data_IF_529706855207
#
_entry.id   IF_529706855207
#
_cell.length_a   1.000
_cell.length_b   1.000
_cell.length_c   1.000
_cell.angle_alpha   90.00
_cell.angle_beta   90.00
_cell.angle_gamma   90.00
#
_symmetry.space_group_name_H-M   'P 1'
#
loop_
_entity.id
_entity.type
_entity.pdbx_description
1 polymer ?
#
# COMPACT_ATOMS: atom_id res chain seq x y z
N UNK A 1 7.61 -13.66 20.15
CA UNK A 1 6.57 -13.61 20.09
C UNK A 1 6.38 -12.83 18.52
N UNK A 2 5.50 -13.98 17.69
CA UNK A 2 5.84 -14.60 16.38
C UNK A 2 5.64 -13.32 15.15
N UNK A 3 6.35 -14.23 14.00
CA UNK A 3 5.90 -13.75 12.92
C UNK A 3 4.65 -14.29 12.01
N UNK A 4 4.33 -15.42 13.13
CA UNK A 4 2.83 -16.03 12.65
C UNK A 4 1.88 -14.79 12.87
N UNK A 5 1.61 -13.73 13.27
CA UNK A 5 0.46 -13.40 14.07
C UNK A 5 0.54 -12.25 12.45
N UNK A 6 1.67 -11.44 12.46
CA UNK A 6 1.87 -10.85 11.20
C UNK A 6 1.51 -11.30 10.13
N UNK A 7 1.81 -12.67 10.02
CA UNK A 7 1.10 -13.54 8.48
C UNK A 7 -0.46 -14.02 9.08
N UNK A 8 -0.70 -14.09 9.76
CA UNK A 8 -2.12 -14.39 10.13
C UNK A 8 -2.74 -12.78 9.87
N UNK A 9 -2.82 -11.99 10.21
CA UNK A 9 -2.91 -9.99 9.85
C UNK A 9 -3.31 -9.83 8.68
N UNK A 10 -2.10 -10.30 7.83
CA UNK A 10 -1.88 -10.34 6.46
C UNK A 10 -2.88 -11.22 5.62
N UNK A 11 -3.03 -12.45 6.50
CA UNK A 11 -3.76 -13.50 4.95
C UNK A 11 -5.31 -13.04 5.49
N UNK A 12 -5.96 -12.16 6.88
CA UNK A 12 -6.83 -11.94 6.32
C UNK A 12 -7.17 -10.21 6.33
N UNK A 13 -6.37 -10.03 6.50
CA UNK A 13 -6.02 -8.12 5.76
C UNK A 13 -5.98 -7.90 4.08
N UNK A 14 -5.24 -8.46 4.05
CA UNK A 14 -4.33 -8.62 2.60
C UNK A 14 -4.01 -9.58 1.59
N UNK A 15 -4.92 -10.69 1.19
CA UNK A 15 -4.97 -11.88 1.45
C UNK A 15 -3.99 -11.77 -0.34
N UNK A 16 -4.19 -10.75 -1.33
CA UNK A 16 -3.34 -10.78 -2.78
C UNK A 16 -2.06 -9.87 -2.55
N UNK A 17 -1.90 -9.59 -1.01
CA UNK A 17 -0.10 -9.32 -0.58
C UNK A 17 0.41 -10.57 -0.40
N UNK A 18 -0.62 -11.10 0.87
CA UNK A 18 0.12 -12.03 1.44
C UNK A 18 0.62 -13.03 0.29
N UNK A 19 -0.61 -13.91 -0.53
CA UNK A 19 -0.13 -14.18 -1.88
C UNK A 19 1.69 -14.17 -2.06
N UNK A 20 2.14 -13.04 -2.62
CA UNK A 20 3.20 -12.49 -2.82
C UNK A 20 4.41 -12.91 -2.09
N UNK A 21 3.98 -12.69 -0.77
CA UNK A 21 4.64 -13.14 0.38
C UNK A 21 4.86 -14.76 0.57
N UNK A 22 4.24 -15.41 -0.05
CA UNK A 22 4.27 -17.04 -0.41
C UNK A 22 4.87 -17.13 -1.20
N UNK A 23 5.32 -16.42 -2.31
CA UNK A 23 6.13 -16.58 -3.70
C UNK A 23 7.36 -16.14 -2.69
N UNK A 24 7.57 -15.41 -2.35
CA UNK A 24 8.79 -14.71 -1.83
C UNK A 24 9.80 -15.58 -0.73
N UNK A 25 11.36 -15.88 -1.25
CA UNK A 25 12.62 -15.86 -0.35
C UNK A 25 11.76 -15.91 0.91
N UNK A 26 11.95 -17.26 1.78
CA UNK A 26 11.61 -17.10 3.76
C UNK A 26 12.90 -15.66 4.18
N UNK A 27 13.97 -15.74 3.70
CA UNK A 27 14.14 -13.77 4.44
C UNK A 27 13.78 -13.02 4.07
N UNK A 28 12.99 -12.60 3.07
CA UNK A 28 11.83 -11.45 2.59
C UNK A 28 10.91 -11.76 3.05
N UNK A 29 10.52 -12.46 3.44
CA UNK A 29 9.36 -12.99 4.13
C UNK A 29 9.50 -12.43 5.42
N UNK A 30 10.28 -13.12 6.26
CA UNK A 30 10.63 -12.18 7.69
C UNK A 30 10.58 -10.74 7.74
N UNK A 31 10.84 -10.20 6.89
CA UNK A 31 11.22 -8.56 6.74
C UNK A 31 10.12 -7.96 6.53
N UNK A 32 9.45 -8.69 5.41
CA UNK A 32 8.35 -7.74 4.83
C UNK A 32 6.72 -7.95 5.46
N UNK A 33 6.32 -9.46 6.44
CA UNK A 33 5.61 -9.94 7.21
C UNK A 33 5.22 -8.34 8.23
N UNK A 34 5.98 -8.09 9.31
CA UNK A 34 6.03 -6.88 9.77
C UNK A 34 5.04 -5.73 9.15
N UNK A 35 6.17 -5.33 8.00
CA UNK A 35 5.46 -3.86 7.57
C UNK A 35 4.14 -4.03 6.69
N UNK A 36 3.79 -5.76 6.68
CA UNK A 36 2.42 -4.92 5.89
C UNK A 36 1.43 -5.72 6.59
N UNK A 37 1.89 -6.13 8.14
CA UNK A 37 0.67 -6.37 9.47
C UNK A 37 0.17 -4.74 10.08
N UNK A 38 1.38 -3.70 9.94
CA UNK A 38 1.53 -2.92 10.35
C UNK A 38 0.39 -2.09 9.44
N UNK A 39 0.74 -2.01 8.31
CA UNK A 39 -0.04 -1.44 7.20
C UNK A 39 -2.11 -1.54 7.27
N UNK A 40 -1.85 -2.91 7.24
CA UNK A 40 -3.29 -4.06 7.86
C UNK A 40 -3.62 -2.98 8.66
N UNK A 41 -3.28 -2.85 9.67
CA UNK A 41 -3.78 -2.36 11.37
C UNK A 41 -4.11 -0.92 11.06
N UNK A 42 -2.79 -0.29 10.42
CA UNK A 42 -3.60 1.37 10.21
C UNK A 42 -4.50 1.51 9.61
N UNK A 43 -4.70 0.82 7.77
CA UNK A 43 -5.46 0.99 7.15
C UNK A 43 -6.74 0.86 7.56
N UNK A 44 -7.44 -0.49 8.45
CA UNK A 44 -8.56 -0.41 9.20
C UNK A 44 -8.91 0.14 10.55
N UNK A 45 -7.91 0.80 11.03
CA UNK A 45 -8.45 1.53 11.94
C UNK A 45 -9.32 2.66 12.01
N UNK A 46 -9.25 3.62 10.88
CA UNK A 46 -10.48 4.81 10.92
C UNK A 46 -11.65 3.64 10.73
N UNK A 47 -11.80 2.29 10.41
CA UNK A 47 -13.57 1.69 10.01
C UNK A 47 -13.73 0.90 11.13
N UNK A 48 -12.97 1.41 12.15
CA UNK A 48 -13.38 0.11 13.43
C UNK A 48 -13.93 0.69 14.64
N UNK A 49 -14.51 2.29 14.16
CA UNK A 49 -15.86 3.33 14.91
C UNK A 49 -15.91 4.19 13.90
N UNK A 50 -17.32 4.75 14.04
CA UNK A 50 -17.75 5.86 13.33
C UNK A 50 -16.78 7.01 14.29
N UNK A 51 -16.59 7.22 15.40
CA UNK A 51 -16.20 8.13 15.82
C UNK A 51 -15.11 8.52 15.70
N UNK A 52 -14.64 9.68 15.30
CA UNK A 52 -13.35 10.44 14.32
C UNK A 52 -12.60 10.31 15.19
N UNK A 53 -13.16 11.09 16.36
CA UNK A 53 -11.62 11.19 17.74
C UNK A 53 -11.57 9.54 18.18
N UNK A 54 -11.74 8.47 18.42
CA UNK A 54 -11.73 7.11 18.49
C UNK A 54 -10.49 6.83 17.56
N UNK A 55 -10.67 6.88 16.50
CA UNK A 55 -9.79 6.55 14.79
C UNK A 55 -8.57 7.54 15.48
N UNK A 56 -8.77 8.70 15.39
CA UNK A 56 -7.51 9.62 15.52
C UNK A 56 -6.76 9.04 16.11
N UNK A 57 -7.04 8.27 17.60
CA UNK A 57 -6.52 8.09 18.85
C UNK A 57 -5.97 6.64 18.49
N UNK A 58 -6.43 6.25 17.46
CA UNK A 58 -5.58 4.70 17.10
C UNK A 58 -4.60 5.10 16.23
N UNK A 59 -4.96 5.77 15.31
CA UNK A 59 -3.57 6.58 14.78
C UNK A 59 -2.67 6.73 15.14
N UNK A 60 -3.15 7.67 16.11
CA UNK A 60 -1.94 8.32 16.78
C UNK A 60 -0.87 7.51 17.80
N UNK A 61 -1.65 6.42 18.34
CA UNK A 61 -0.57 5.75 19.10
C UNK A 61 0.24 4.38 17.79
N UNK A 62 0.27 4.71 16.71
CA UNK A 62 0.68 3.85 15.83
C UNK A 62 2.10 4.86 15.36
N UNK A 63 1.79 6.49 15.56
CA UNK A 63 2.82 7.34 15.32
C UNK A 63 3.47 7.05 16.41
N UNK A 64 3.59 7.26 17.60
CA UNK A 64 4.37 7.28 19.20
C UNK A 64 4.91 6.09 18.84
N UNK A 65 4.14 4.79 18.28
CA UNK A 65 5.41 3.26 18.15
C UNK A 65 6.48 3.64 17.07
N UNK A 66 5.96 4.38 15.63
CA UNK A 66 6.94 5.36 14.78
C UNK A 66 8.32 6.50 15.64
N UNK A 67 7.78 6.99 16.76
CA UNK A 67 8.48 7.83 17.09
C UNK A 67 9.67 7.19 18.04
N UNK A 68 9.01 6.45 18.58
CA UNK A 68 10.12 5.37 19.44
C UNK A 68 10.95 4.73 18.64
N UNK A 69 10.56 4.16 17.43
CA UNK A 69 11.76 3.95 16.87
C UNK A 69 12.71 4.70 16.45
N UNK A 70 12.42 5.62 15.68
CA UNK A 70 13.05 7.03 15.42
C UNK A 70 13.68 7.56 16.06
N UNK A 71 14.01 7.45 17.54
CA UNK A 71 14.73 8.07 18.58
C UNK A 71 15.60 6.81 19.02
N UNK A 72 15.48 5.24 18.35
CA UNK A 72 15.94 4.52 19.16
C UNK A 72 16.28 3.92 20.63
N UNK A 73 14.83 4.20 21.06
CA UNK A 73 14.30 4.12 22.31
C UNK A 73 13.37 2.52 22.57
N UNK A 74 13.01 2.09 23.48
CA UNK A 74 12.68 1.00 23.68
C UNK A 74 11.10 1.05 23.27
N UNK A 75 10.84 -0.01 22.06
CA UNK A 75 9.38 0.42 21.48
C UNK A 75 8.08 -0.69 22.57
N UNK A 76 7.04 -0.05 22.54
CA UNK A 76 5.69 -0.65 23.43
C UNK A 76 5.73 -1.68 22.82
N UNK A 77 5.65 -2.64 23.71
CA UNK A 77 5.46 -4.34 23.30
C UNK A 77 3.77 -4.24 22.18
N UNK A 78 3.57 -5.05 21.36
CA UNK A 78 2.91 -5.20 20.74
C UNK A 78 2.92 -6.10 19.37
N UNK A 79 2.29 -7.09 19.37
CA UNK A 79 2.59 -8.11 17.99
C UNK A 79 2.83 -7.90 17.01
N UNK A 80 2.74 -6.89 16.56
CA UNK A 80 3.24 -5.69 15.02
C UNK A 80 4.46 -4.99 15.47
N UNK A 81 4.14 -4.13 16.57
CA UNK A 81 5.01 -3.21 16.78
C UNK A 81 6.47 -3.72 17.24
N UNK A 82 6.76 -4.97 17.87
CA UNK A 82 7.74 -4.97 18.31
C UNK A 82 8.56 -5.75 16.87
N UNK A 83 7.83 -6.61 16.21
CA UNK A 83 8.77 -7.52 15.31
C UNK A 83 9.12 -6.06 13.83
N UNK A 84 7.93 -4.90 14.06
CA UNK A 84 8.36 -4.07 13.15
C UNK A 84 9.59 -3.18 13.37
N UNK A 85 9.57 -3.10 14.76
CA UNK A 85 11.02 -2.36 15.20
C UNK A 85 12.67 -3.04 14.70
N UNK A 86 12.18 -4.18 14.70
CA UNK A 86 13.47 -5.35 14.36
C UNK A 86 13.80 -4.99 13.01
N UNK A 87 12.86 -4.41 11.96
CA UNK A 87 13.12 -4.66 10.73
C UNK A 87 13.76 -3.49 9.67
N UNK A 88 12.86 -2.34 10.69
CA UNK A 88 12.95 -0.92 9.88
C UNK A 88 13.36 0.31 10.73
N UNK A 89 14.83 0.84 9.75
CA UNK A 89 15.36 1.99 10.50
C UNK A 89 14.64 3.11 10.45
N UNK A 90 14.87 4.14 11.14
CA UNK A 90 14.91 5.61 11.50
C UNK A 90 13.92 6.05 10.09
N UNK A 91 14.54 6.13 9.23
CA UNK A 91 14.08 6.82 8.07
C UNK A 91 12.93 5.58 7.45
N UNK A 92 12.74 4.73 7.35
CA UNK A 92 11.79 3.52 7.21
C UNK A 92 10.84 4.31 8.26
N UNK A 93 10.66 4.64 9.22
CA UNK A 93 9.90 4.68 10.45
C UNK A 93 9.11 6.04 9.98
N UNK A 94 10.04 7.16 9.34
CA UNK A 94 9.44 8.32 9.43
C UNK A 94 8.63 8.37 8.17
N UNK A 95 8.95 7.65 7.29
CA UNK A 95 8.38 7.35 6.03
C UNK A 95 6.73 6.74 6.46
N UNK A 96 6.63 5.60 7.24
CA UNK A 96 5.67 5.14 7.76
C UNK A 96 4.44 5.82 8.66
N UNK A 97 5.23 7.30 9.15
CA UNK A 97 4.43 7.40 10.03
C UNK A 97 3.86 9.20 8.98
N UNK A 98 4.50 9.28 7.88
CA UNK A 98 3.50 10.19 6.92
C UNK A 98 2.38 9.16 6.15
N UNK A 99 2.90 7.81 6.10
CA UNK A 99 1.38 6.76 6.10
C UNK A 99 0.23 7.04 7.02
N UNK A 100 0.85 7.31 7.95
CA UNK A 100 -0.06 6.64 9.25
C UNK A 100 -1.59 8.50 9.10
N UNK A 101 -0.25 9.32 8.84
CA UNK A 101 -1.01 10.79 8.69
C UNK A 101 -1.74 10.94 7.34
N UNK A 102 -1.39 10.20 6.80
CA UNK A 102 -2.18 10.53 5.58
C UNK A 102 -3.70 9.51 5.70
N UNK A 103 -3.92 8.29 6.40
CA UNK A 103 -4.88 7.92 6.91
C UNK A 103 -5.99 8.32 7.72
N UNK A 104 -5.37 9.90 8.51
CA UNK A 104 -6.39 10.40 9.16
C UNK A 104 -7.55 10.89 8.22
N UNK A 105 -7.11 11.05 6.37
CA UNK A 105 -8.40 10.90 5.93
C UNK A 105 -9.53 10.33 5.87
N UNK A 106 -9.18 9.10 6.31
CA UNK A 106 -10.50 8.42 6.36
C UNK A 106 -10.86 8.37 7.86
N UNK A 107 -10.83 9.26 8.81
CA UNK A 107 -11.52 9.21 9.83
C UNK A 107 -12.65 10.44 9.58
N UNK A 108 -12.48 11.18 8.46
CA UNK A 108 -13.90 12.21 8.33
C UNK A 108 -14.71 12.20 6.69
N UNK A 109 -15.44 13.21 6.91
CA UNK A 109 -15.88 12.62 5.32
C UNK A 109 -15.62 13.81 4.02
N UNK A 110 -14.80 14.44 4.42
CA UNK A 110 -14.58 15.37 3.38
C UNK A 110 -13.54 14.64 2.31
N UNK A 111 -14.09 15.48 1.04
CA UNK A 111 -13.11 14.99 0.29
C UNK A 111 -11.40 15.42 0.43
N UNK A 112 -10.71 15.17 -0.20
CA UNK A 112 -9.20 15.75 -0.64
C UNK A 112 -9.85 17.24 -1.02
N UNK A 113 -8.72 17.90 -1.02
CA UNK A 113 -8.52 19.76 -1.09
C UNK A 113 -8.70 19.62 -2.88
N UNK A 114 -7.94 19.03 -3.38
CA UNK A 114 -7.62 18.88 -4.78
C UNK A 114 -6.78 17.59 -5.13
N UNK A 115 -6.41 17.48 -6.67
CA UNK A 115 -6.17 16.46 -7.30
C UNK A 115 -4.48 16.18 -7.03
N UNK A 116 -3.67 17.18 -5.97
CA UNK A 116 -2.24 16.83 -6.15
C UNK A 116 -2.62 16.39 -4.07
N UNK A 117 -3.44 16.63 -3.27
CA UNK A 117 -3.50 16.09 -2.46
C UNK A 117 -4.12 14.60 -2.33
N UNK A 118 -4.78 14.27 -2.93
CA UNK A 118 -5.13 12.78 -3.32
C UNK A 118 -3.58 12.34 -3.62
N UNK A 119 -2.99 12.86 -5.01
CA UNK A 119 -1.67 12.05 -5.16
C UNK A 119 -0.67 11.93 -3.80
N UNK A 120 -0.77 12.83 -3.27
CA UNK A 120 0.49 12.95 -2.16
C UNK A 120 0.17 11.59 -0.99
N UNK A 121 -1.77 11.56 -0.66
CA UNK A 121 -2.14 10.51 -0.13
C UNK A 121 -1.76 9.19 -0.36
N UNK A 122 -1.81 9.14 -2.12
CA UNK A 122 -1.16 7.52 -2.36
C UNK A 122 -0.17 7.52 -2.73
N UNK A 123 0.86 8.77 -2.63
CA UNK A 123 2.30 8.40 -2.70
C UNK A 123 2.35 7.91 -1.41
N UNK A 124 1.82 8.44 -0.05
CA UNK A 124 2.27 8.40 1.05
C UNK A 124 2.04 7.07 1.45
N UNK A 125 0.41 6.20 1.10
CA UNK A 125 0.21 5.07 1.47
C UNK A 125 0.24 3.77 0.31
N UNK A 126 1.02 4.01 -0.57
CA UNK A 126 1.01 2.93 -1.61
C UNK A 126 2.57 2.78 -1.44
N UNK A 127 3.02 4.52 -2.19
CA UNK A 127 4.46 4.39 -2.39
C UNK A 127 5.61 4.24 -1.44
N UNK A 128 5.12 4.95 -0.39
CA UNK A 128 5.99 5.06 0.94
C UNK A 128 5.85 3.96 1.21
N UNK A 129 5.04 2.64 1.97
CA UNK A 129 5.19 1.57 1.78
C UNK A 129 5.89 0.54 1.35
N UNK A 130 5.61 0.88 0.16
CA UNK A 130 6.60 -0.04 -0.98
C UNK A 130 8.09 0.85 -0.66
N UNK A 131 8.28 1.73 -1.05
CA UNK A 131 9.61 2.61 -0.24
C UNK A 131 10.23 1.58 0.46
N UNK A 132 9.39 1.52 2.13
CA UNK A 132 9.87 0.87 3.29
C UNK A 132 9.75 -0.54 3.12
N UNK A 133 9.77 -1.00 2.53
CA UNK A 133 9.62 -2.95 1.73
C UNK A 133 10.69 -2.86 1.34
N UNK A 134 11.21 -2.25 0.50
CA UNK A 134 12.18 -2.36 -1.07
C UNK A 134 13.43 -1.98 0.09
N UNK A 135 13.52 -0.51 0.61
CA UNK A 135 14.84 -0.50 1.56
C UNK A 135 15.41 -1.44 3.22
N UNK A 136 14.25 -2.11 3.54
CA UNK A 136 14.23 -3.40 4.34
C UNK A 136 15.16 -4.31 3.82
N UNK A 137 14.93 -4.48 2.34
CA UNK A 137 15.46 -5.62 1.90
C UNK A 137 16.74 -5.30 1.42
N UNK A 138 17.43 -3.85 1.61
CA UNK A 138 18.65 -3.69 0.81
C UNK A 138 18.68 -2.47 -0.11
N UNK A 139 17.84 -2.03 -0.64
CA UNK A 139 17.44 -0.85 -2.11
C UNK A 139 18.11 0.40 -1.22
N UNK A 140 18.85 0.68 -1.70
CA UNK A 140 19.18 2.41 -0.77
C UNK A 140 18.15 3.48 -2.09
N UNK A 141 18.39 3.23 -3.19
CA UNK A 141 17.52 4.26 -3.84
C UNK A 141 16.12 3.28 -3.97
N UNK A 142 15.24 3.70 -3.55
CA UNK A 142 13.39 3.28 -3.34
C UNK A 142 12.70 4.09 -4.51
N UNK A 143 13.36 4.74 -5.25
CA UNK A 143 12.18 5.62 -6.50
C UNK A 143 11.77 4.57 -7.10
N UNK A 144 11.83 3.41 -7.26
CA UNK A 144 11.36 2.04 -8.05
C UNK A 144 10.27 1.64 -7.54
N UNK A 145 10.57 1.64 -6.50
CA UNK A 145 9.64 1.00 -5.88
C UNK A 145 8.47 1.78 -5.03
N UNK A 146 8.97 3.38 -4.90
CA UNK A 146 7.50 4.45 -4.86
C UNK A 146 6.71 4.47 -6.13
N UNK A 147 7.24 4.65 -7.28
CA UNK A 147 6.76 4.40 -8.35
C UNK A 147 5.73 2.97 -8.50
N UNK A 148 6.63 2.18 -8.34
CA UNK A 148 5.50 0.47 -8.12
C UNK A 148 4.51 1.08 -7.51
N UNK A 149 4.46 1.27 -6.50
CA UNK A 149 3.83 1.28 -4.95
C UNK A 149 2.51 1.90 -5.30
N UNK A 150 2.93 3.65 -5.81
CA UNK A 150 2.09 4.38 -6.25
C UNK A 150 0.84 4.13 -7.06
N UNK A 151 1.58 3.10 -7.99
CA UNK A 151 0.61 2.46 -9.43
C UNK A 151 -0.37 0.97 -8.59
N UNK A 152 0.19 0.86 -7.61
CA UNK A 152 -0.49 -0.39 -6.87
C UNK A 152 -1.63 0.08 -6.05
N UNK A 153 -0.91 1.29 -5.08
CA UNK A 153 -2.17 1.80 -4.08
C UNK A 153 -3.19 2.60 -5.00
N UNK A 154 -2.39 3.23 -6.15
CA UNK A 154 -3.99 3.80 -6.88
C UNK A 154 -5.09 2.72 -7.27
N UNK A 155 -4.26 1.60 -7.86
CA UNK A 155 -5.25 0.36 -8.44
C UNK A 155 -6.02 0.21 -7.23
N UNK A 156 -5.19 -0.22 -6.36
CA UNK A 156 -6.00 -0.73 -4.94
C UNK A 156 -7.27 0.69 -4.18
N UNK A 157 -7.19 1.97 -4.62
CA UNK A 157 -7.55 3.01 -4.09
C UNK A 157 -9.15 2.60 -5.12
N UNK A 158 -8.78 2.20 -6.56
CA UNK A 158 -10.21 2.38 -7.74
C UNK A 158 -10.61 1.48 -7.13
N UNK A 159 -10.24 0.03 -6.59
CA UNK A 159 -11.14 -0.73 -6.52
C UNK A 159 -12.18 -0.52 -4.85
N UNK A 160 -11.77 0.07 -4.28
CA UNK A 160 -12.10 0.91 -2.93
C UNK A 160 -13.26 1.78 -3.10
N UNK A 161 -13.34 2.32 -3.96
CA UNK A 161 -14.13 3.98 -4.64
C UNK A 161 -15.68 3.26 -4.08
N UNK A 162 -16.36 2.40 -4.80
CA UNK A 162 -17.45 2.16 -4.52
C UNK A 162 -17.74 1.98 -3.17
N UNK A 163 -17.32 1.13 -2.47
CA UNK A 163 -17.51 1.05 -1.02
C UNK A 163 -17.05 2.08 -0.15
N UNK A 164 -16.51 3.15 -0.49
CA UNK A 164 -16.16 3.73 0.04
C UNK A 164 -17.55 5.31 0.22
N UNK A 165 -17.74 5.16 -1.25
CA UNK A 165 -19.13 6.07 -1.70
C UNK A 165 -20.38 5.62 -1.18
N UNK A 166 -20.42 3.94 -1.03
CA UNK A 166 -21.44 3.41 -0.36
C UNK A 166 -21.48 3.68 1.51
N UNK A 167 -20.15 3.94 1.84
CA UNK A 167 -20.18 4.72 3.41
C UNK A 167 -19.93 6.12 3.61
N UNK A 168 -20.67 6.55 2.59
CA UNK A 168 -20.84 8.17 2.43
C UNK A 168 -19.21 9.45 2.41
N UNK A 169 -18.22 8.40 2.35
CA UNK A 169 -17.10 9.06 1.75
C UNK A 169 -17.22 9.85 0.39
N UNK A 170 -16.17 10.71 -0.09
CA UNK A 170 -15.67 11.10 -1.10
C UNK A 170 -14.42 10.91 -2.12
N UNK A 171 -13.95 10.05 -2.29
CA UNK A 171 -12.96 9.45 -2.12
C UNK A 171 -11.60 10.07 -3.76
N UNK A 172 -13.09 10.64 -4.69
CA UNK A 172 -12.49 11.36 -5.80
C UNK A 172 -12.65 12.78 -5.63
N UNK A 173 -11.58 13.76 -5.95
CA UNK A 173 -12.19 15.11 -5.93
C UNK A 173 -12.73 15.56 -7.10
N UNK A 174 -12.34 14.92 -8.45
CA UNK A 174 -13.40 15.01 -9.69
C UNK A 174 -13.37 13.33 -9.92
N UNK A 175 -15.05 13.17 -10.18
CA UNK A 175 -15.51 11.72 -10.45
C UNK A 175 -15.65 11.70 -11.96
N UNK A 176 -15.34 13.14 -12.92
CA UNK A 176 -15.81 12.92 -14.00
C UNK A 176 -15.26 11.26 -14.64
N UNK A 177 -15.34 11.25 -16.03
CA UNK A 177 -14.94 10.14 -16.73
C UNK A 177 -13.45 10.45 -16.80
N UNK A 178 -13.03 11.67 -17.49
CA UNK A 178 -11.51 12.65 -17.82
C UNK A 178 -10.85 12.63 -16.50
N UNK A 179 -11.44 12.86 -15.72
CA UNK A 179 -10.61 13.11 -14.83
C UNK A 179 -9.81 11.71 -13.98
N UNK A 180 -10.92 10.74 -13.85
CA UNK A 180 -10.63 9.23 -13.19
C UNK A 180 -9.57 8.94 -14.31
N UNK A 181 -9.78 9.00 -15.88
CA UNK A 181 -9.13 8.52 -16.78
C UNK A 181 -7.32 9.03 -16.78
N UNK A 182 -7.11 10.17 -16.68
CA UNK A 182 -6.31 11.12 -16.38
C UNK A 182 -5.37 10.32 -15.14
N UNK A 183 -5.93 10.00 -13.74
CA UNK A 183 -5.48 9.83 -13.06
C UNK A 183 -4.74 8.02 -12.94
N UNK A 184 -5.55 7.51 -13.58
CA UNK A 184 -5.43 6.31 -14.19
C UNK A 184 -4.30 6.00 -14.92
N UNK A 185 -3.94 6.98 -15.81
CA UNK A 185 -3.07 7.31 -16.92
C UNK A 185 -1.65 7.70 -16.07
N UNK A 186 -1.53 8.38 -14.82
CA UNK A 186 -0.64 8.90 -14.09
C UNK A 186 -0.09 7.51 -13.52
N UNK A 187 -0.74 6.97 -13.07
CA UNK A 187 -0.13 5.91 -12.26
C UNK A 187 0.17 4.72 -13.37
N UNK A 188 -0.08 4.30 -14.60
CA UNK A 188 0.00 3.41 -15.73
C UNK A 188 1.80 4.39 -16.05
N UNK A 189 2.02 5.94 -15.57
CA UNK A 189 3.60 6.28 -16.22
C UNK A 189 4.23 5.94 -15.69
N UNK A 190 4.14 6.10 -13.65
CA UNK A 190 4.84 5.78 -12.82
C UNK A 190 5.29 3.93 -12.87
N UNK A 191 4.45 3.31 -13.28
CA UNK A 191 4.19 1.71 -13.69
C UNK A 191 5.54 1.54 -14.03
N UNK A 192 4.98 2.55 -15.65
CA UNK A 192 6.33 2.26 -16.85
C UNK A 192 7.67 2.89 -16.07
N UNK A 193 7.56 3.76 -15.71
CA UNK A 193 9.23 3.91 -15.21
C UNK A 193 9.64 2.64 -14.40
N UNK A 194 9.17 2.82 -13.09
CA UNK A 194 9.13 1.51 -12.23
C UNK A 194 9.84 0.40 -13.17
N UNK A 195 8.97 -0.30 -14.20
CA UNK A 195 9.28 -1.15 -14.99
C UNK A 195 10.71 -1.13 -15.69
N UNK A 196 10.89 -0.27 -16.53
CA UNK A 196 12.02 0.60 -17.15
C UNK A 196 13.24 0.38 -16.51
N UNK A 197 13.07 1.03 -14.84
CA UNK A 197 14.28 0.98 -14.08
C UNK A 197 14.65 -0.60 -13.21
N UNK A 198 13.56 -1.62 -13.25
CA UNK A 198 13.46 -2.52 -12.34
C UNK A 198 14.58 -3.49 -12.16
N UNK A 199 15.52 -3.23 -13.49
CA UNK A 199 16.92 -3.59 -13.64
C UNK A 199 17.67 -3.29 -12.17
N UNK A 200 17.90 -1.66 -11.91
CA UNK A 200 18.65 -1.31 -11.22
C UNK A 200 18.35 -1.75 -9.92
N UNK A 201 17.08 -2.20 -9.55
CA UNK A 201 16.63 -2.73 -8.10
C UNK A 201 17.39 -4.13 -7.53
N UNK A 202 18.32 -4.05 -6.27
CA UNK A 202 18.59 -5.52 -6.35
C UNK A 202 17.99 -6.58 -6.12
N UNK A 203 18.37 -7.87 -6.44
CA UNK A 203 17.82 -8.89 -6.63
C UNK A 203 17.16 -9.45 -5.16
N UNK A 204 17.52 -9.05 -4.20
CA UNK A 204 16.73 -9.12 -2.87
C UNK A 204 15.93 -8.40 -2.38
N UNK A 205 15.69 -7.05 -2.73
CA UNK A 205 14.62 -5.96 -2.83
C UNK A 205 13.36 -6.79 -4.10
N UNK A 206 13.69 -6.72 -5.09
CA UNK A 206 12.51 -7.43 -5.85
C UNK A 206 11.53 -8.22 -5.11
N UNK A 207 11.15 -8.72 -4.62
CA UNK A 207 9.79 -9.30 -3.80
C UNK A 207 9.13 -8.16 -3.20
N UNK A 208 9.78 -6.77 -2.89
CA UNK A 208 9.02 -5.60 -2.40
C UNK A 208 8.09 -5.14 -3.35
N UNK A 209 8.80 -5.37 -4.73
CA UNK A 209 7.73 -5.04 -5.54
C UNK A 209 6.71 -5.44 -5.85
N UNK A 210 6.76 -7.19 -5.61
CA UNK A 210 5.73 -7.98 -6.54
C UNK A 210 4.41 -7.82 -6.05
N UNK A 211 4.05 -7.00 -4.89
CA UNK A 211 2.22 -6.54 -4.58
C UNK A 211 1.76 -5.04 -6.06
N UNK A 212 2.35 -5.11 -6.61
CA UNK A 212 2.38 -4.31 -7.79
C UNK A 212 1.96 -4.79 -9.30
N UNK A 213 1.66 -6.15 -9.12
CA UNK A 213 1.27 -7.42 -9.58
C UNK A 213 0.12 -7.07 -11.15
N UNK A 214 -0.84 -6.65 -10.06
CA UNK A 214 -2.38 -6.13 -10.76
C UNK A 214 -2.56 -4.85 -11.51
N UNK A 215 -1.16 -3.92 -10.95
CA UNK A 215 -1.37 -2.52 -11.08
C UNK A 215 -1.98 -2.22 -12.75
N UNK A 216 -1.21 -2.50 -13.92
CA UNK A 216 -1.40 -2.34 -14.89
C UNK A 216 -2.84 -2.92 -15.12
N UNK A 217 -3.04 -4.03 -15.01
CA UNK A 217 -4.48 -4.46 -15.29
C UNK A 217 -5.79 -3.50 -15.36
N UNK A 218 -5.78 -3.47 -13.85
CA UNK A 218 -6.32 -2.47 -13.32
C UNK A 218 -6.52 -1.21 -13.90
N UNK A 219 -5.18 -0.17 -13.78
CA UNK A 219 -5.55 0.60 -14.34
C UNK A 219 -5.55 1.23 -15.71
N UNK A 220 -4.93 0.05 -16.78
CA UNK A 220 -5.40 0.07 -18.10
C UNK A 220 -6.88 -0.07 -18.26
N UNK A 221 -7.81 -0.94 -16.83
CA UNK A 221 -9.24 -0.69 -17.34
C UNK A 221 -9.67 0.20 -17.17
N UNK A 222 -9.30 1.09 -15.65
CA UNK A 222 -9.72 2.47 -15.53
C UNK A 222 -9.94 3.57 -16.51
N UNK A 223 -8.69 3.35 -17.32
CA UNK A 223 -8.34 4.68 -18.21
C UNK A 223 -9.04 4.41 -19.07
N UNK A 224 -9.17 2.77 -19.64
CA UNK A 224 -10.34 2.69 -20.84
C UNK A 224 -11.39 3.00 -20.73
N UNK A 225 -12.16 2.54 -19.82
CA UNK A 225 -13.57 2.81 -19.22
C UNK A 225 -13.71 3.12 -17.78
N UNK A 226 -13.35 4.47 -17.97
CA UNK A 226 -13.68 5.26 -16.21
C UNK A 226 -14.96 4.63 -15.57
N UNK A 227 -15.99 4.60 -15.92
CA UNK A 227 -17.06 4.16 -15.38
C UNK A 227 -17.06 2.66 -14.43
N UNK A 228 -15.84 2.14 -14.95
CA UNK A 228 -16.01 0.50 -14.39
C UNK A 228 -15.51 0.95 -12.21
N UNK A 229 -14.63 2.27 -12.37
CA UNK A 229 -14.57 2.69 -11.15
C UNK A 229 -15.60 2.72 -10.02
N UNK A 230 -16.34 3.54 -10.47
CA UNK A 230 -17.69 3.93 -9.74
C UNK A 230 -18.57 2.78 -9.83
N UNK A 231 -18.88 1.83 -10.94
CA UNK A 231 -19.62 1.01 -11.52
C UNK A 231 -19.18 -0.30 -10.91
N UNK A 232 -18.54 -0.73 -9.47
CA UNK A 232 -18.01 -1.67 -8.95
C UNK A 232 -17.34 -2.53 -10.19
N UNK A 233 -17.10 -2.50 -11.43
CA UNK A 233 -16.79 -3.85 -12.49
C UNK A 233 -15.73 -3.47 -12.47
N UNK A 234 -14.89 -2.67 -11.92
CA UNK A 234 -13.00 -3.22 -12.27
C UNK A 234 -12.38 -4.17 -12.05
N UNK A 235 -13.08 -5.34 -11.06
CA UNK A 235 -12.36 -6.25 -10.44
C UNK A 235 -12.29 -7.07 -11.71
N UNK A 236 -11.21 -8.03 -11.57
CA UNK A 236 -10.94 -8.91 -12.51
C UNK A 236 -11.20 -10.18 -12.39
N UNK A 237 -11.04 -10.93 -13.14
CA UNK A 237 -11.51 -12.19 -12.75
C UNK A 237 -10.70 -13.59 -12.33
N UNK A 238 -11.33 -14.43 -11.16
CA UNK A 238 -10.17 -14.86 -10.67
C UNK A 238 -8.87 -15.85 -11.02
N UNK A 239 -9.36 -16.35 -12.29
CA UNK A 239 -8.48 -16.80 -13.00
C UNK A 239 -7.45 -16.66 -13.67
N UNK A 240 -7.65 -14.72 -13.74
CA UNK A 240 -6.67 -14.04 -14.35
C UNK A 240 -5.72 -13.45 -13.24
N UNK A 241 -6.19 -13.42 -11.80
CA UNK A 241 -5.62 -12.92 -10.84
C UNK A 241 -4.30 -13.79 -10.62
N UNK A 242 -4.87 -15.31 -10.80
CA UNK A 242 -4.00 -16.50 -10.25
C UNK A 242 -2.71 -16.41 -11.03
N UNK A 243 -3.05 -15.96 -12.91
CA UNK A 243 -2.19 -16.16 -14.37
C UNK A 243 -1.19 -14.95 -13.78
N UNK A 244 -1.69 -13.78 -13.25
CA UNK A 244 -0.51 -12.66 -13.22
C UNK A 244 0.60 -12.82 -11.99
N UNK A 245 -0.31 -13.60 -10.75
CA UNK A 245 0.63 -13.17 -9.64
C UNK A 245 1.69 -15.06 -10.15
N UNK A 246 1.16 -16.01 -10.45
CA UNK A 246 2.41 -17.09 -11.24
C UNK A 246 3.22 -16.63 -11.68
N UNK A 247 2.93 -15.48 -12.71
CA UNK A 247 3.90 -14.61 -13.86
C UNK A 247 4.99 -14.26 -13.06
N UNK A 248 4.61 -13.21 -11.97
CA UNK A 248 5.24 -12.11 -11.35
C UNK A 248 5.98 -12.98 -10.26
N UNK A 249 6.09 -14.60 -9.53
CA UNK A 249 6.17 -15.10 -8.93
C UNK A 249 7.55 -15.69 -9.55
N UNK A 250 7.04 -16.11 -10.73
CA UNK A 250 8.62 -17.02 -11.59
C UNK A 250 9.47 -16.25 -12.48
N UNK A 251 8.93 -14.93 -13.09
CA UNK A 251 9.55 -13.98 -13.40
C UNK A 251 10.28 -12.88 -12.42
N UNK A 252 9.96 -12.86 -11.87
CA UNK A 252 10.37 -11.32 -10.64
C UNK A 252 9.85 -10.17 -11.06
N UNK A 253 8.67 -10.10 -12.21
CA UNK A 253 8.78 -8.63 -12.92
C UNK A 253 7.15 -8.75 -12.79
N UNK A 254 7.06 -7.28 -12.54
CA UNK A 254 5.34 -6.58 -11.97
C UNK A 254 5.04 -5.68 -13.22
#
# INVERSE_FOLDING_TARGET
MSLDACAGLVERGDPDRFRTLLAAPLEARKRLLPIYAFNVEVSRAPWLTEEAMIAEMRLQWWRDVLEEIINGGQVRRHEVATPLSDVIDAEGARRLDALVAAHRWSCYRDTFEDDAALIAHIAATGGGLMSVAARTLGAKDTQVAEDAGFAAGLAAWFLAVPDLEERGRRPLVDGRPQAVAALAQEGLTRLARARKAQGAVPKSAKPALWPAWRAKALLSRASAVPARVGDATLPEAEARKRWGLLVTGLTGRI
#
